data_IF_375047384749
#
_entry.id   IF_375047384749
#
_cell.length_a   1.000
_cell.length_b   1.000
_cell.length_c   1.000
_cell.angle_alpha   90.00
_cell.angle_beta   90.00
_cell.angle_gamma   90.00
#
_symmetry.space_group_name_H-M   'P 1'
#
loop_
_entity.id
_entity.type
_entity.pdbx_description
1 polymer ?
#
# COMPACT_ATOMS: atom_id res chain seq x y z
N UNK A 1 -1.14 5.01 -0.62
CA UNK A 1 -3.00 3.80 -0.61
C UNK A 1 -3.76 4.65 0.44
N UNK A 2 -5.14 4.10 0.36
CA UNK A 2 -6.19 4.79 1.03
C UNK A 2 -6.08 4.09 2.09
N UNK A 3 -6.61 4.84 3.49
CA UNK A 3 -7.09 4.19 4.81
C UNK A 3 -7.84 5.00 5.31
N UNK A 4 -8.38 4.42 6.27
CA UNK A 4 -9.80 4.45 7.46
C UNK A 4 -9.10 4.92 8.74
N UNK A 5 -9.86 6.21 9.30
CA UNK A 5 -9.56 6.70 10.73
C UNK A 5 -10.39 5.41 11.54
N UNK A 6 -9.82 5.20 12.16
CA UNK A 6 -10.69 4.14 13.24
C UNK A 6 -10.81 4.76 14.70
N UNK A 7 -10.11 5.85 15.13
CA UNK A 7 -10.56 6.56 16.32
C UNK A 7 -9.80 8.52 15.75
N UNK A 8 -10.47 9.33 16.20
CA UNK A 8 -10.07 10.74 15.81
C UNK A 8 -8.61 10.92 16.63
N UNK A 9 -8.09 11.70 15.73
CA UNK A 9 -6.50 12.41 15.85
C UNK A 9 -6.53 13.67 16.28
N UNK A 10 -5.59 14.39 17.26
CA UNK A 10 -5.33 15.62 17.58
C UNK A 10 -3.90 16.31 17.37
N UNK A 11 -4.00 16.67 16.43
CA UNK A 11 -1.96 17.10 16.59
C UNK A 11 -1.26 17.79 17.48
N UNK A 12 -0.81 17.31 18.28
CA UNK A 12 0.28 18.15 19.20
C UNK A 12 1.50 19.07 18.78
N UNK A 13 2.48 18.02 17.60
CA UNK A 13 3.08 18.73 17.09
C UNK A 13 2.86 19.61 15.79
N UNK A 14 3.70 20.37 14.96
CA UNK A 14 2.69 21.23 13.51
C UNK A 14 3.20 20.25 12.25
N UNK A 15 3.86 19.16 12.06
CA UNK A 15 3.77 18.34 11.35
C UNK A 15 3.00 17.05 11.13
N UNK A 16 2.40 16.98 12.19
CA UNK A 16 1.23 16.04 12.69
C UNK A 16 0.05 16.58 11.46
N UNK A 17 -1.05 15.85 10.98
CA UNK A 17 -2.05 15.90 10.70
C UNK A 17 -3.33 15.45 11.12
N UNK A 18 -4.18 16.18 11.41
CA UNK A 18 -5.15 15.61 12.46
C UNK A 18 -6.69 15.30 11.67
N UNK A 19 -7.22 14.49 12.20
CA UNK A 19 -8.59 13.73 11.29
C UNK A 19 -9.43 13.27 12.12
N UNK A 20 -10.91 12.75 11.89
CA UNK A 20 -12.01 12.80 12.61
C UNK A 20 -11.99 11.34 12.20
N UNK A 21 -12.23 10.17 13.07
CA UNK A 21 -13.22 9.23 13.27
C UNK A 21 -13.80 8.87 12.03
N UNK A 22 -13.59 7.71 11.29
CA UNK A 22 -13.95 7.35 10.08
C UNK A 22 -13.85 8.17 8.64
N UNK A 23 -12.61 9.06 9.04
CA UNK A 23 -11.98 9.79 7.45
C UNK A 23 -11.12 8.80 6.80
N UNK A 24 -11.18 9.21 5.87
CA UNK A 24 -10.49 8.43 4.41
C UNK A 24 -9.20 9.63 4.46
N UNK A 25 -7.93 8.98 4.68
CA UNK A 25 -6.81 9.36 4.23
C UNK A 25 -6.01 8.69 3.37
N UNK A 26 -4.84 9.41 2.59
CA UNK A 26 -4.09 8.93 1.69
C UNK A 26 -2.97 8.79 2.28
N UNK A 27 -2.40 7.80 2.16
CA UNK A 27 -0.75 7.38 2.70
C UNK A 27 -0.25 7.63 1.56
N UNK A 28 1.05 8.65 1.88
CA UNK A 28 2.05 9.03 1.02
C UNK A 28 2.93 8.21 1.32
N UNK A 29 3.58 7.76 2.36
CA UNK A 29 4.76 7.00 3.22
C UNK A 29 4.71 6.44 4.58
N UNK A 30 5.04 5.01 4.40
CA UNK A 30 5.33 4.46 5.50
C UNK A 30 6.65 3.74 5.53
N UNK A 31 7.76 4.39 5.60
CA UNK A 31 9.35 3.38 5.04
C UNK A 31 10.42 3.88 6.25
N UNK A 32 9.65 5.22 6.53
CA UNK A 32 10.62 5.57 7.67
C UNK A 32 10.40 5.23 8.99
N UNK A 33 9.54 5.18 9.53
CA UNK A 33 8.85 4.84 11.03
C UNK A 33 7.29 3.66 10.76
N UNK A 34 7.29 2.84 11.57
CA UNK A 34 6.35 1.65 11.57
C UNK A 34 5.17 2.24 12.40
N UNK A 35 5.69 3.25 13.18
CA UNK A 35 4.38 4.12 14.02
C UNK A 35 3.96 5.01 13.74
N UNK A 36 4.50 5.99 12.81
CA UNK A 36 4.25 7.32 11.81
C UNK A 36 4.19 6.99 10.45
N UNK A 37 3.20 7.42 9.77
CA UNK A 37 3.07 7.46 8.29
C UNK A 37 2.70 8.72 7.98
N UNK A 38 3.72 9.25 6.59
CA UNK A 38 3.22 10.15 6.19
C UNK A 38 1.45 10.42 5.20
N UNK A 39 0.61 11.18 5.22
CA UNK A 39 -0.82 11.12 4.82
C UNK A 39 -1.09 12.52 4.54
N UNK A 40 -2.10 12.61 3.55
CA UNK A 40 -2.90 13.60 3.14
C UNK A 40 -4.64 13.25 3.37
N UNK A 41 -4.94 14.73 3.50
CA UNK A 41 -6.62 14.52 3.45
C UNK A 41 -6.81 16.09 2.76
N UNK A 42 -7.20 15.69 1.82
CA UNK A 42 -8.05 17.09 0.86
C UNK A 42 -6.42 17.97 0.58
N UNK A 43 -6.18 19.03 0.86
CA UNK A 43 -4.99 19.64 0.50
C UNK A 43 -4.07 19.99 1.59
N UNK A 44 -4.05 19.06 2.97
CA UNK A 44 -3.34 19.29 4.16
C UNK A 44 -2.67 17.76 4.05
N UNK A 45 -1.12 17.60 4.68
CA UNK A 45 -0.33 16.95 4.59
C UNK A 45 -0.02 16.78 5.78
N UNK A 46 0.66 15.85 6.52
CA UNK A 46 1.49 15.61 7.97
C UNK A 46 1.23 13.98 7.97
N UNK A 47 2.36 13.98 9.16
CA UNK A 47 2.21 12.97 10.56
C UNK A 47 1.24 12.09 10.78
N UNK A 48 0.81 11.10 10.70
CA UNK A 48 -0.04 9.90 11.09
C UNK A 48 0.14 8.88 12.35
N UNK A 49 -0.77 8.43 13.57
CA UNK A 49 -0.29 7.76 14.08
C UNK A 49 -0.75 6.40 13.23
N UNK A 50 -0.24 5.19 13.20
CA UNK A 50 -0.30 4.17 12.03
C UNK A 50 -1.41 3.10 13.04
N UNK A 51 -1.17 3.20 13.94
CA UNK A 51 -2.19 2.20 14.85
C UNK A 51 -3.34 2.67 15.25
N UNK A 52 -3.89 3.97 14.53
CA UNK A 52 -4.89 4.71 14.89
C UNK A 52 -6.40 4.49 12.91
N UNK A 53 -4.94 3.99 12.03
CA UNK A 53 -5.74 3.74 11.07
C UNK A 53 -5.40 2.56 10.70
N UNK A 54 -6.64 1.69 9.60
CA UNK A 54 -6.42 1.02 8.76
C UNK A 54 -6.10 1.46 7.03
N UNK A 55 -4.98 0.68 6.85
CA UNK A 55 -5.04 0.41 5.32
C UNK A 55 -5.96 -0.45 5.11
N UNK A 56 -6.68 -0.07 3.79
CA UNK A 56 -7.44 -0.96 2.82
C UNK A 56 -6.65 -1.68 1.86
N UNK A 57 -7.05 -2.96 2.33
CA UNK A 57 -6.19 -4.37 1.25
C UNK A 57 -6.20 -3.81 -0.26
N UNK A 58 -4.90 -3.66 -0.65
CA UNK A 58 -4.98 -3.59 -2.04
C UNK A 58 -4.19 -4.91 -2.85
N UNK A 59 -4.94 -5.42 -2.49
CA UNK A 59 -4.02 -7.15 -3.46
C UNK A 59 -3.34 -7.08 -4.73
N UNK A 60 -2.86 -5.96 -5.42
CA UNK A 60 -2.08 -5.06 -6.53
C UNK A 60 -1.18 -5.29 -5.74
N UNK A 61 -1.02 -4.48 -4.83
CA UNK A 61 0.58 -3.98 -4.02
C UNK A 61 0.91 -4.49 -3.39
N UNK A 62 2.40 -5.34 -3.71
CA UNK A 62 3.02 -6.11 -2.82
C UNK A 62 4.55 -5.65 -2.88
N UNK A 63 4.74 -4.94 -2.44
CA UNK A 63 6.28 -4.12 -1.65
C UNK A 63 7.35 -5.14 -1.92
N UNK A 64 7.31 -5.99 -1.18
CA UNK A 64 8.40 -6.57 -0.76
C UNK A 64 8.12 -8.05 -1.55
N UNK A 65 7.68 -8.33 -3.09
CA UNK A 65 7.54 -9.13 -3.72
C UNK A 65 9.15 -9.05 -4.97
N UNK A 66 9.88 -9.81 -4.94
CA UNK A 66 10.76 -9.93 -6.53
C UNK A 66 10.25 -9.81 -7.71
N UNK A 67 10.90 -10.08 -8.70
CA UNK A 67 10.27 -10.00 -9.57
C UNK A 67 9.64 -11.63 -10.24
N UNK A 68 10.61 -12.33 -9.74
CA UNK A 68 10.61 -13.75 -9.79
C UNK A 68 9.30 -14.32 -9.27
N UNK A 69 9.20 -14.08 -8.06
CA UNK A 69 7.98 -14.40 -7.34
C UNK A 69 6.65 -13.50 -7.73
N UNK A 70 6.68 -12.57 -8.48
CA UNK A 70 5.49 -11.81 -9.14
C UNK A 70 5.38 -12.79 -10.45
N UNK A 71 6.55 -12.96 -11.02
CA UNK A 71 6.12 -13.74 -12.05
C UNK A 71 5.27 -14.79 -11.88
N UNK A 72 6.45 -16.08 -10.68
CA UNK A 72 5.65 -17.05 -10.73
C UNK A 72 3.90 -17.20 -10.09
N UNK A 73 3.53 -15.81 -9.56
CA UNK A 73 2.22 -15.90 -8.58
C UNK A 73 1.08 -15.57 -9.85
N UNK A 74 1.42 -14.19 -10.97
CA UNK A 74 1.02 -14.34 -11.86
C UNK A 74 0.61 -15.19 -13.07
N UNK A 75 1.66 -16.45 -13.26
CA UNK A 75 1.83 -17.30 -14.16
C UNK A 75 1.30 -18.87 -13.71
N UNK A 76 0.71 -18.81 -12.38
CA UNK A 76 0.19 -19.76 -11.67
C UNK A 76 -0.85 -20.60 -12.61
N UNK A 77 -0.58 -22.30 -12.27
CA UNK A 77 -1.69 -22.69 -12.73
C UNK A 77 -2.16 -23.26 -11.92
N UNK A 78 -3.59 -23.36 -11.90
CA UNK A 78 -4.22 -24.74 -10.62
C UNK A 78 -3.64 -26.32 -11.42
N UNK A 79 -3.36 -26.83 -10.37
CA UNK A 79 -3.09 -28.13 -10.80
C UNK A 79 -3.88 -29.31 -11.46
N UNK A 80 -5.81 -28.96 -10.62
CA UNK A 80 -6.29 -29.86 -11.63
C UNK A 80 -6.85 -29.39 -12.88
N UNK A 81 -7.00 -28.73 -13.26
CA UNK A 81 -7.66 -27.57 -14.48
C UNK A 81 -6.29 -27.27 -15.38
N UNK A 82 -5.25 -27.53 -15.34
CA UNK A 82 -4.19 -26.82 -16.06
C UNK A 82 -4.19 -25.56 -17.05
N UNK A 83 -5.29 -24.19 -15.93
CA UNK A 83 -5.54 -23.34 -16.45
C UNK A 83 -5.14 -22.12 -15.57
N UNK A 84 -4.30 -20.96 -16.09
CA UNK A 84 -4.11 -19.98 -15.37
C UNK A 84 -4.99 -19.59 -14.37
N UNK A 85 -4.28 -19.19 -12.92
CA UNK A 85 -4.94 -18.80 -11.81
C UNK A 85 -5.47 -17.11 -11.87
N UNK A 86 -4.50 -16.86 -12.74
CA UNK A 86 -4.89 -15.56 -12.73
C UNK A 86 -5.34 -15.34 -14.42
N UNK A 87 -6.13 -14.21 -14.81
CA UNK A 87 -6.30 -13.36 -15.50
C UNK A 87 -5.83 -12.74 -16.01
N UNK A 88 -5.61 -13.02 -17.69
CA UNK A 88 -5.08 -11.79 -18.65
C UNK A 88 -4.90 -10.58 -18.29
N UNK A 89 -3.91 -9.45 -18.43
CA UNK A 89 -4.13 -8.25 -17.98
C UNK A 89 -3.92 -8.17 -16.18
N UNK A 90 -3.71 -9.23 -15.23
CA UNK A 90 -3.46 -9.21 -13.84
C UNK A 90 -1.94 -8.19 -13.30
N UNK A 91 -2.03 -7.95 -12.85
CA UNK A 91 -0.46 -7.18 -12.80
C UNK A 91 -0.69 -7.05 -10.89
N UNK A 92 0.89 -6.91 -10.57
CA UNK A 92 1.30 -6.52 -9.22
C UNK A 92 2.28 -5.32 -9.01
N UNK A 93 1.82 -4.74 -8.51
CA UNK A 93 2.95 -3.40 -7.91
C UNK A 93 3.76 -4.21 -7.16
N UNK A 94 5.30 -3.08 -7.25
CA UNK A 94 5.92 -3.89 -6.66
C UNK A 94 7.22 -2.61 -6.10
N UNK A 95 8.41 -2.87 -5.18
CA UNK A 95 9.37 -2.10 -5.31
C UNK A 95 10.58 -2.92 -6.41
N UNK A 96 10.81 -1.78 -6.59
CA UNK A 96 12.48 -2.30 -8.08
C UNK A 96 13.25 -2.82 -7.20
N UNK A 97 14.01 -3.85 -7.63
CA UNK A 97 15.20 -4.41 -7.08
C UNK A 97 16.36 -3.86 -7.76
N UNK A 98 15.99 -3.04 -8.74
CA UNK A 98 17.27 -2.34 -9.51
C UNK A 98 17.45 -0.80 -9.08
N UNK A 99 16.53 -0.18 -8.66
CA UNK A 99 16.15 1.01 -7.73
C UNK A 99 15.64 1.58 -6.79
N UNK A 100 16.14 1.29 -5.86
CA UNK A 100 15.71 1.84 -4.44
C UNK A 100 14.49 2.64 -4.18
N UNK A 101 14.06 2.61 -3.82
CA UNK A 101 12.52 3.84 -4.27
C UNK A 101 11.75 3.94 -5.04
N UNK A 102 11.87 3.08 -6.11
CA UNK A 102 11.40 2.82 -7.37
C UNK A 102 9.95 2.27 -7.16
N UNK A 103 9.36 2.18 -8.13
CA UNK A 103 8.30 0.78 -8.01
C UNK A 103 8.20 0.11 -9.58
N UNK A 104 7.63 -0.86 -9.69
CA UNK A 104 7.71 -1.97 -10.97
C UNK A 104 6.27 -2.16 -10.56
N UNK A 105 6.08 -2.84 -12.05
CA UNK A 105 4.87 -3.46 -12.52
C UNK A 105 5.16 -4.56 -13.30
N UNK A 106 4.58 -5.67 -12.79
CA UNK A 106 4.47 -7.03 -13.30
C UNK A 106 3.05 -7.20 -13.68
N UNK A 107 3.25 -7.64 -15.12
CA UNK A 107 1.41 -7.84 -16.03
C UNK A 107 1.82 -9.01 -16.76
N UNK A 108 0.80 -10.09 -16.78
CA UNK A 108 0.35 -11.28 -17.25
C UNK A 108 -0.06 -11.06 -18.63
#
# INVERSE_FOLDING_TARGET
MEAVANYPFTPTEPDELGFEKGSTLYIIDMEEDPNWYKARQGNQEGMVPANYISLYPHPWYIPRCSRREAEARLLETDPNTNRDVQPDGAFILRQSENDPGQFSISVK
#
